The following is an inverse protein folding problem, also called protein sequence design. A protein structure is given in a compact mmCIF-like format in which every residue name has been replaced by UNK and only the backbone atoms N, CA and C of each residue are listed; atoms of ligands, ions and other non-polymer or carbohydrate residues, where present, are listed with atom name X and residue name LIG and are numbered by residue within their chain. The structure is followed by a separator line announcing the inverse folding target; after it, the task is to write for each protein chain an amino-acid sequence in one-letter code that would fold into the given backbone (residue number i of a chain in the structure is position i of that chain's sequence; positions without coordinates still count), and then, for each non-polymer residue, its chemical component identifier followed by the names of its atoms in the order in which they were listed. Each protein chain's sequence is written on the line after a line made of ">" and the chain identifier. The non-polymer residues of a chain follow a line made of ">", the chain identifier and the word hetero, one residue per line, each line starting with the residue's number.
data_IF_264517544605
#
_entry.id   IF_264517544605
#
_cell.length_a   1.000
_cell.length_b   1.000
_cell.length_c   1.000
_cell.angle_alpha   90.00
_cell.angle_beta   90.00
_cell.angle_gamma   90.00
#
_symmetry.space_group_name_H-M   'P 1'
#
loop_
_entity.id
_entity.type
_entity.pdbx_description
1 polymer ?
#
# COMPACT_ATOMS: atom_id res chain seq x y z
N UNK A 1 -53.44 -90.95 -11.38
CA UNK A 1 -54.06 -89.71 -11.47
C UNK A 1 -54.30 -88.71 -9.91
N UNK A 2 -53.03 -88.73 -9.56
CA UNK A 2 -52.53 -87.42 -8.99
C UNK A 2 -53.56 -86.71 -7.28
N UNK A 3 -53.42 -86.83 -6.49
CA UNK A 3 -52.69 -86.11 -5.73
C UNK A 3 -52.38 -84.96 -4.87
N UNK A 4 -53.24 -84.28 -4.17
CA UNK A 4 -53.24 -83.79 -3.44
C UNK A 4 -52.23 -83.02 -2.61
N UNK A 5 -51.05 -82.24 -2.21
CA UNK A 5 -50.19 -81.99 -1.01
C UNK A 5 -50.57 -81.50 -0.32
N UNK A 6 -49.78 -81.45 0.66
CA UNK A 6 -50.03 -81.01 2.49
C UNK A 6 -49.85 -79.51 2.35
N UNK A 7 -50.25 -78.55 3.52
CA UNK A 7 -49.88 -77.35 3.71
C UNK A 7 -48.68 -77.09 4.39
N UNK A 8 -47.99 -76.11 3.89
CA UNK A 8 -46.53 -75.67 3.72
C UNK A 8 -46.41 -74.65 5.04
N UNK A 9 -45.39 -75.29 5.91
CA UNK A 9 -45.36 -74.21 7.20
C UNK A 9 -44.10 -73.49 6.93
N UNK A 10 -44.51 -71.49 7.16
CA UNK A 10 -43.73 -71.01 7.00
C UNK A 10 -43.00 -71.32 8.01
N UNK A 11 -41.23 -70.41 7.92
CA UNK A 11 -40.43 -70.76 8.77
C UNK A 11 -40.30 -69.51 9.45
N UNK A 12 -40.21 -69.26 10.86
CA UNK A 12 -39.77 -68.32 11.85
C UNK A 12 -38.67 -67.43 11.40
N UNK A 13 -39.02 -66.17 11.82
CA UNK A 13 -37.87 -65.23 11.13
C UNK A 13 -36.86 -65.44 12.32
N UNK A 14 -35.51 -65.30 12.18
CA UNK A 14 -34.76 -65.37 13.26
C UNK A 14 -34.66 -63.89 13.54
N UNK A 15 -34.07 -63.26 14.92
CA UNK A 15 -34.59 -62.27 15.43
C UNK A 15 -32.53 -61.61 15.14
N UNK A 16 -32.09 -61.17 14.05
CA UNK A 16 -30.87 -60.69 13.92
C UNK A 16 -30.55 -59.42 15.20
N UNK A 17 -29.25 -59.51 15.76
CA UNK A 17 -28.60 -58.79 16.90
C UNK A 17 -28.47 -57.08 16.22
N UNK A 18 -28.69 -55.85 16.81
CA UNK A 18 -27.86 -54.89 16.42
C UNK A 18 -26.82 -54.66 15.77
N UNK A 19 -26.30 -54.01 14.99
CA UNK A 19 -25.03 -53.89 14.60
C UNK A 19 -24.64 -52.63 16.03
N UNK A 20 -23.07 -52.97 15.97
CA UNK A 20 -22.31 -51.58 16.94
C UNK A 20 -22.70 -50.04 16.04
N UNK A 21 -22.74 -49.26 16.69
CA UNK A 21 -22.93 -47.67 15.96
C UNK A 21 -21.18 -47.43 15.40
N UNK A 22 -21.13 -46.81 14.15
CA UNK A 22 -20.03 -46.37 13.84
C UNK A 22 -19.53 -45.28 14.83
N UNK A 23 -17.95 -45.89 14.98
CA UNK A 23 -17.17 -44.63 16.06
C UNK A 23 -17.42 -43.72 15.47
N UNK A 24 -17.58 -42.57 16.53
CA UNK A 24 -17.25 -40.79 15.76
C UNK A 24 -16.29 -40.56 15.10
N UNK A 25 -16.10 -40.53 13.71
CA UNK A 25 -15.21 -39.76 13.48
C UNK A 25 -14.44 -38.76 13.93
N UNK A 26 -13.55 -38.85 14.13
CA UNK A 26 -12.87 -37.60 14.82
C UNK A 26 -12.37 -36.53 14.05
N UNK A 27 -13.34 -35.20 14.55
CA UNK A 27 -13.49 -34.00 13.63
C UNK A 27 -11.95 -33.67 13.62
N UNK A 28 -11.71 -33.62 11.97
CA UNK A 28 -10.89 -32.92 11.47
C UNK A 28 -10.58 -31.66 12.43
N UNK A 29 -8.88 -31.36 12.31
CA UNK A 29 -8.66 -30.03 13.37
C UNK A 29 -9.27 -29.07 12.13
N UNK A 30 -10.08 -27.79 12.97
CA UNK A 30 -10.62 -26.66 12.23
C UNK A 30 -9.69 -26.01 11.57
N UNK A 31 -9.49 -25.66 10.58
CA UNK A 31 -8.56 -25.07 9.18
C UNK A 31 -8.29 -23.64 9.89
N UNK A 32 -6.95 -23.70 10.34
CA UNK A 32 -6.76 -22.19 10.36
C UNK A 32 -6.85 -20.90 9.61
N UNK A 33 -7.59 -19.97 9.98
CA UNK A 33 -7.71 -19.04 8.89
C UNK A 33 -5.92 -18.63 8.17
N UNK A 34 -5.67 -18.14 6.81
CA UNK A 34 -4.79 -17.76 6.47
C UNK A 34 -4.75 -16.47 6.99
N UNK A 35 -2.81 -16.16 7.25
CA UNK A 35 -2.38 -14.88 7.87
C UNK A 35 -2.13 -14.24 6.73
N UNK A 36 -2.62 -12.87 6.36
CA UNK A 36 -2.34 -12.19 4.98
C UNK A 36 -2.08 -10.81 6.12
N UNK A 37 -0.96 -10.55 5.09
CA UNK A 37 -0.45 -8.46 5.17
C UNK A 37 -0.72 -8.45 3.97
N UNK A 38 -0.25 -6.72 3.81
CA UNK A 38 -0.34 -5.89 2.58
C UNK A 38 0.89 -4.84 3.02
N UNK A 39 1.87 -5.48 1.97
CA UNK A 39 2.77 -4.32 1.21
C UNK A 39 1.89 -3.11 1.47
N UNK A 40 2.15 -2.14 1.90
CA UNK A 40 1.56 -0.84 1.81
C UNK A 40 3.09 0.76 1.71
N UNK A 41 2.62 1.42 1.06
CA UNK A 41 3.23 2.62 1.29
C UNK A 41 2.71 3.95 1.47
N UNK A 42 1.07 3.68 1.10
CA UNK A 42 -0.10 5.00 0.97
C UNK A 42 -0.33 5.43 0.08
N UNK A 43 0.35 4.94 -0.77
CA UNK A 43 -0.23 5.59 -2.07
C UNK A 43 -1.43 4.84 -2.81
N UNK A 44 -2.24 5.26 -3.66
CA UNK A 44 -3.57 4.65 -4.51
C UNK A 44 -3.27 2.87 -4.72
N UNK A 45 -2.45 2.87 -5.06
CA UNK A 45 -2.56 0.85 -4.84
C UNK A 45 -2.61 0.02 -4.38
N UNK A 46 -2.26 -0.08 -2.96
CA UNK A 46 -1.87 -0.64 -2.00
C UNK A 46 -2.95 0.15 -1.19
N UNK A 47 -3.50 1.04 -1.08
CA UNK A 47 -4.89 1.95 -0.91
C UNK A 47 -5.90 0.56 -1.24
N UNK A 48 -6.42 0.76 -2.42
CA UNK A 48 -6.93 0.59 -3.74
C UNK A 48 -7.07 -1.14 -2.83
N UNK A 49 -6.29 -2.00 -3.18
CA UNK A 49 -6.01 -3.19 -2.79
C UNK A 49 -6.24 -3.47 -0.99
N UNK A 50 -6.27 -1.97 -0.56
CA UNK A 50 -6.92 -2.81 1.02
C UNK A 50 -8.25 -2.41 1.28
N UNK A 51 -8.98 -1.63 -0.05
CA UNK A 51 -10.30 -0.94 0.45
C UNK A 51 -11.20 -2.70 -0.18
N UNK A 52 -10.62 -2.94 -1.11
CA UNK A 52 -10.74 -4.40 -1.92
C UNK A 52 -10.88 -5.47 -1.46
N UNK A 53 -9.86 -5.28 -0.45
CA UNK A 53 -9.94 -6.76 0.88
C UNK A 53 -10.40 -6.28 1.71
N UNK A 54 -10.99 -5.45 2.48
CA UNK A 54 -11.68 -4.97 3.94
C UNK A 54 -13.00 -4.25 3.80
N UNK A 55 -13.07 -3.50 2.78
CA UNK A 55 -14.54 -2.59 2.49
C UNK A 55 -15.29 -3.51 0.93
N UNK A 56 -14.45 -3.53 0.12
CA UNK A 56 -15.45 -4.30 -1.41
C UNK A 56 -15.02 -5.52 -1.76
N UNK A 57 -15.15 -6.84 -0.96
CA UNK A 57 -14.38 -7.77 -1.17
C UNK A 57 -15.16 -7.96 -2.23
N UNK A 58 -16.26 -8.00 -2.70
CA UNK A 58 -16.75 -8.62 -3.91
C UNK A 58 -17.03 -8.11 -5.31
N UNK A 59 -15.96 -7.00 -5.66
CA UNK A 59 -15.60 -6.08 -6.40
C UNK A 59 -14.15 -6.94 -7.03
N UNK A 60 -13.53 -7.97 -6.22
CA UNK A 60 -12.18 -8.64 -6.17
C UNK A 60 -12.68 -9.66 -7.56
N UNK A 61 -13.85 -10.17 -7.51
CA UNK A 61 -14.48 -11.52 -8.15
C UNK A 61 -15.06 -10.90 -9.31
N UNK A 62 -16.17 -9.40 -9.07
CA UNK A 62 -16.85 -9.06 -9.90
C UNK A 62 -16.23 -8.11 -10.85
N UNK A 63 -15.71 -6.93 -10.48
CA UNK A 63 -14.66 -5.56 -11.27
C UNK A 63 -13.03 -6.24 -11.59
N UNK A 64 -12.73 -7.00 -10.76
CA UNK A 64 -11.66 -7.48 -11.15
C UNK A 64 -11.22 -8.95 -11.70
N UNK A 65 -12.61 -9.76 -12.09
CA UNK A 65 -12.60 -11.37 -12.30
C UNK A 65 -11.79 -12.67 -11.34
N UNK A 66 -10.97 -12.26 -10.34
CA UNK A 66 -10.33 -12.84 -9.70
C UNK A 66 -11.64 -14.27 -9.16
N UNK A 67 -10.59 -15.53 -9.51
CA UNK A 67 -11.29 -16.42 -9.56
C UNK A 67 -10.37 -17.57 -8.55
N UNK A 68 -11.08 -18.41 -7.63
CA UNK A 68 -10.67 -19.29 -6.95
C UNK A 68 -9.90 -20.43 -7.81
N UNK A 69 -8.43 -20.65 -7.47
CA UNK A 69 -8.11 -21.56 -8.26
C UNK A 69 -8.75 -23.30 -8.45
N UNK A 70 -9.01 -23.49 -9.30
CA UNK A 70 -9.24 -24.86 -9.66
C UNK A 70 -8.17 -25.28 -9.31
N UNK A 71 -7.86 -27.20 -8.92
CA UNK A 71 -7.06 -27.75 -9.02
C UNK A 71 -6.69 -28.19 -10.66
N UNK A 72 -5.78 -27.29 -10.96
CA UNK A 72 -5.12 -27.44 -12.26
C UNK A 72 -3.72 -26.74 -12.95
N UNK A 73 -2.75 -27.31 -13.03
CA UNK A 73 -1.31 -27.48 -12.79
C UNK A 73 -1.16 -26.17 -13.89
N UNK A 74 -1.83 -25.38 -14.83
CA UNK A 74 -1.04 -24.58 -15.45
C UNK A 74 -1.99 -23.47 -16.33
N UNK A 75 -2.50 -22.50 -14.68
CA UNK A 75 -2.82 -21.49 -14.95
C UNK A 75 -2.01 -20.04 -14.70
N UNK A 76 -2.03 -19.07 -15.43
CA UNK A 76 -1.50 -18.00 -14.66
C UNK A 76 -2.10 -17.27 -13.29
N UNK A 77 -0.81 -17.97 -12.48
CA UNK A 77 -0.87 -17.89 -11.08
C UNK A 77 -1.51 -16.52 -10.44
N UNK A 78 -1.65 -15.40 -11.47
CA UNK A 78 -1.73 -14.08 -10.88
C UNK A 78 -3.70 -13.89 -10.39
N UNK A 79 -3.99 -14.71 -11.23
CA UNK A 79 -5.51 -14.18 -11.03
C UNK A 79 -6.39 -15.10 -10.38
N UNK A 80 -5.24 -15.75 -9.83
CA UNK A 80 -5.92 -16.79 -8.88
C UNK A 80 -6.08 -16.15 -7.11
N UNK A 81 -6.96 -16.70 -6.79
CA UNK A 81 -6.08 -16.94 -5.22
C UNK A 81 -5.29 -17.63 -4.49
N UNK A 82 -4.46 -16.83 -3.11
CA UNK A 82 -3.95 -17.90 -2.68
C UNK A 82 -4.47 -19.28 -2.42
N UNK A 83 -3.77 -20.02 -1.74
CA UNK A 83 -4.27 -21.31 -1.36
C UNK A 83 -4.75 -21.06 0.18
N UNK A 84 -5.61 -21.56 0.61
CA UNK A 84 -6.86 -21.28 1.28
C UNK A 84 -7.22 -19.83 1.56
N UNK A 85 -7.37 -19.04 0.84
CA UNK A 85 -8.28 -17.85 0.59
C UNK A 85 -9.36 -18.11 -0.15
N UNK A 86 -10.33 -17.72 0.30
CA UNK A 86 -11.70 -18.45 0.00
C UNK A 86 -12.51 -17.00 -0.10
N UNK A 87 -12.92 -16.70 -1.62
CA UNK A 87 -13.84 -15.44 -1.61
C UNK A 87 -15.14 -15.96 -0.64
N UNK A 88 -15.85 -14.70 -0.48
CA UNK A 88 -17.47 -14.93 0.03
C UNK A 88 -18.08 -15.65 -1.23
N UNK A 89 -19.31 -16.66 -0.80
CA UNK A 89 -20.21 -17.43 -1.20
C UNK A 89 -20.80 -16.23 -2.51
N UNK A 90 -20.86 -16.60 -3.33
CA UNK A 90 -21.61 -15.55 -4.51
C UNK A 90 -23.19 -15.57 -4.15
N UNK A 91 -23.62 -14.19 -3.81
CA UNK A 91 -24.77 -13.45 -3.87
C UNK A 91 -26.09 -15.01 -3.86
N UNK A 92 -26.11 -15.53 -2.77
CA UNK A 92 -27.49 -15.96 -2.79
C UNK A 92 -27.60 -15.98 -1.10
N UNK A 93 -28.92 -14.46 -0.84
CA UNK A 93 -29.75 -14.91 0.11
C UNK A 93 -28.92 -15.09 1.33
N UNK A 94 -27.92 -13.38 2.15
CA UNK A 94 -27.68 -13.28 3.24
C UNK A 94 -27.48 -11.58 3.81
N UNK A 95 -28.26 -10.77 4.40
CA UNK A 95 -27.76 -9.69 4.86
C UNK A 95 -26.48 -10.00 5.80
N UNK A 96 -25.40 -10.35 5.07
CA UNK A 96 -24.23 -10.56 5.87
C UNK A 96 -23.15 -9.93 4.80
N UNK A 97 -22.42 -8.65 5.76
CA UNK A 97 -21.13 -8.39 4.99
C UNK A 97 -20.19 -9.83 4.04
N UNK A 98 -20.09 -9.77 2.91
CA UNK A 98 -19.00 -10.59 2.42
C UNK A 98 -18.00 -10.81 2.83
N UNK A 99 -17.45 -11.67 3.77
CA UNK A 99 -16.45 -12.23 4.13
C UNK A 99 -15.30 -13.38 3.83
N UNK A 100 -13.65 -12.58 2.98
CA UNK A 100 -13.24 -13.64 3.01
C UNK A 100 -12.66 -13.96 4.62
N UNK A 101 -12.45 -15.57 4.11
CA UNK A 101 -11.63 -16.43 5.01
C UNK A 101 -10.02 -16.40 5.47
N UNK A 102 -9.98 -15.04 5.63
CA UNK A 102 -8.51 -15.01 6.05
C UNK A 102 -8.39 -14.00 7.53
N UNK A 103 -6.83 -13.98 8.14
CA UNK A 103 -6.30 -12.90 9.14
C UNK A 103 -5.93 -11.48 8.47
N UNK A 104 -6.70 -10.58 8.70
CA UNK A 104 -5.49 -9.52 8.75
C UNK A 104 -4.51 -9.31 9.55
N UNK A 105 -3.37 -9.45 9.31
CA UNK A 105 -2.12 -9.09 10.53
C UNK A 105 -1.84 -7.77 10.42
N UNK A 106 -1.50 -7.16 9.61
CA UNK A 106 -1.00 -5.72 9.07
C UNK A 106 -0.90 -5.23 7.68
N UNK A 107 -0.54 -4.01 8.04
CA UNK A 107 0.19 -3.15 6.79
C UNK A 107 1.42 -3.57 7.05
N UNK A 108 2.19 -3.68 6.19
CA UNK A 108 3.84 -3.40 5.96
C UNK A 108 3.88 -3.04 5.07
N UNK A 109 5.32 -1.95 5.38
CA UNK A 109 6.00 -1.27 4.97
C UNK A 109 7.90 -1.59 5.27
N UNK A 110 8.33 -2.32 4.11
CA UNK A 110 9.75 -2.31 4.03
C UNK A 110 10.55 -1.54 3.72
N UNK A 111 11.55 -0.97 4.80
CA UNK A 111 12.47 0.30 4.08
C UNK A 111 14.21 0.03 4.44
N UNK A 112 14.61 0.24 3.69
CA UNK A 112 16.49 0.34 4.27
C UNK A 112 16.80 1.17 5.58
N UNK A 113 17.94 0.85 5.75
CA UNK A 113 18.58 1.26 7.37
C UNK A 113 18.13 3.22 7.58
N UNK A 114 18.51 3.67 6.61
CA UNK A 114 18.49 4.81 5.89
C UNK A 114 17.77 5.19 4.88
N UNK A 115 15.99 5.69 5.63
CA UNK A 115 15.40 5.76 4.28
C UNK A 115 15.08 7.18 3.76
N UNK A 116 15.26 7.47 2.41
CA UNK A 116 15.18 8.72 1.72
C UNK A 116 13.90 8.45 0.58
N UNK A 117 12.47 8.72 1.34
CA UNK A 117 11.89 8.55 0.23
C UNK A 117 11.01 10.10 0.28
N UNK A 118 10.85 10.03 -1.20
CA UNK A 118 10.22 11.37 -1.51
C UNK A 118 8.99 11.15 -2.05
N UNK A 119 8.88 10.08 -2.20
CA UNK A 119 7.38 9.99 -2.81
C UNK A 119 6.36 9.49 -1.87
N UNK A 120 7.11 8.30 -1.04
CA UNK A 120 6.10 7.70 -0.09
C UNK A 120 6.88 7.65 1.16
N UNK A 121 6.79 9.07 2.14
CA UNK A 121 7.14 8.81 3.38
C UNK A 121 7.05 8.35 4.68
N UNK A 122 8.00 7.99 5.34
CA UNK A 122 7.20 6.88 6.34
C UNK A 122 6.43 7.61 7.62
N UNK A 123 6.34 8.98 7.39
CA UNK A 123 5.41 9.77 8.56
C UNK A 123 4.12 9.64 8.02
N UNK A 124 4.21 9.73 6.69
CA UNK A 124 2.96 9.54 6.44
C UNK A 124 1.98 8.04 6.29
N UNK A 125 2.92 7.30 6.27
CA UNK A 125 2.48 5.96 5.96
C UNK A 125 1.67 5.52 6.97
N UNK A 126 2.33 5.94 8.51
CA UNK A 126 2.18 6.07 9.89
C UNK A 126 0.91 6.77 10.22
N UNK A 127 0.67 7.69 9.52
CA UNK A 127 -0.08 8.70 9.92
C UNK A 127 -1.78 8.21 9.25
N UNK A 128 -1.53 7.38 8.08
CA UNK A 128 -2.81 6.63 7.51
C UNK A 128 -2.81 5.17 8.05
N UNK A 129 -2.14 4.62 8.50
CA UNK A 129 -2.40 3.40 9.36
C UNK A 129 -3.36 3.73 10.75
N UNK A 130 -2.70 4.80 11.57
CA UNK A 130 -3.17 5.06 12.59
C UNK A 130 -5.12 5.73 12.44
N UNK A 131 -5.12 6.36 10.86
CA UNK A 131 -6.37 6.83 10.41
C UNK A 131 -7.03 5.72 10.16
N UNK A 132 -6.62 4.58 9.61
CA UNK A 132 -7.37 3.43 9.13
C UNK A 132 -7.45 2.55 10.34
N UNK A 133 -6.97 2.85 11.97
CA UNK A 133 -7.24 1.69 12.95
C UNK A 133 -6.47 0.58 12.54
N UNK A 134 -5.47 0.59 11.59
CA UNK A 134 -5.06 -0.73 11.29
C UNK A 134 -3.50 -1.00 11.81
N UNK A 135 -2.63 -2.20 12.54
CA UNK A 135 -1.79 -2.56 12.64
C UNK A 135 -0.43 -2.06 11.62
N UNK A 136 0.70 -1.20 11.76
CA UNK A 136 1.64 -1.09 11.26
C UNK A 136 2.64 -1.74 11.49
N UNK A 137 3.67 -2.56 10.56
CA UNK A 137 4.88 -3.18 10.95
C UNK A 137 6.03 -2.46 9.79
N UNK A 138 6.66 -1.61 10.25
CA UNK A 138 8.06 -0.91 9.53
C UNK A 138 9.24 -2.33 9.94
N UNK A 139 9.08 -2.49 8.43
CA UNK A 139 10.66 -3.70 8.27
C UNK A 139 11.92 -3.27 7.51
N UNK A 140 12.78 -3.25 8.86
CA UNK A 140 13.84 -3.08 7.97
C UNK A 140 14.46 -4.39 7.29
N UNK A 141 15.02 -3.30 5.84
CA UNK A 141 15.28 -4.90 5.00
C UNK A 141 17.19 -4.57 5.15
N UNK A 142 17.82 -5.55 5.30
CA UNK A 142 19.24 -5.43 5.66
C UNK A 142 19.69 -6.43 4.06
N UNK A 143 20.34 -5.66 3.45
CA UNK A 143 20.86 -6.47 1.99
C UNK A 143 22.16 -7.24 3.00
N UNK A 144 22.34 -8.46 2.84
CA UNK A 144 22.97 -9.58 3.58
C UNK A 144 22.98 -10.93 2.67
N UNK A 145 23.15 -11.43 1.60
CA UNK A 145 24.48 -10.99 0.56
C UNK A 145 23.78 -10.01 -0.31
N UNK A 146 22.53 -9.43 -0.71
CA UNK A 146 22.35 -8.81 -1.62
C UNK A 146 20.16 -8.63 -0.74
N UNK A 147 20.16 -8.01 -1.40
CA UNK A 147 18.51 -6.94 -1.22
C UNK A 147 17.72 -8.43 -1.44
N UNK A 148 18.16 -8.59 -2.39
CA UNK A 148 16.52 -9.76 -2.82
C UNK A 148 16.44 -11.30 -1.65
N UNK A 149 17.87 -11.26 -1.37
CA UNK A 149 17.93 -11.72 0.25
C UNK A 149 17.42 -11.22 1.80
N UNK A 150 17.56 -10.10 1.80
CA UNK A 150 17.45 -9.33 2.61
C UNK A 150 15.95 -8.77 2.90
N UNK A 151 15.01 -8.55 1.50
CA UNK A 151 13.75 -8.94 1.48
C UNK A 151 12.98 -10.45 1.58
N UNK A 152 13.54 -11.17 1.41
CA UNK A 152 13.04 -12.77 1.75
C UNK A 152 13.18 -13.10 3.50
N UNK A 153 14.29 -12.36 3.83
CA UNK A 153 14.14 -12.70 5.25
C UNK A 153 13.54 -11.93 6.03
N UNK A 154 13.23 -10.36 5.25
CA UNK A 154 12.20 -9.46 5.99
C UNK A 154 10.82 -10.35 5.93
N UNK A 155 10.54 -10.88 4.65
CA UNK A 155 9.21 -11.45 4.77
C UNK A 155 8.93 -12.74 5.80
N UNK A 156 10.30 -13.53 6.03
CA UNK A 156 10.14 -14.65 6.68
C UNK A 156 9.82 -14.43 8.27
N UNK A 157 10.06 -12.95 8.21
CA UNK A 157 9.76 -12.74 9.70
C UNK A 157 8.64 -12.60 10.06
N UNK A 158 7.60 -11.71 9.55
CA UNK A 158 6.42 -11.70 9.68
C UNK A 158 5.31 -12.74 10.35
N UNK A 159 5.65 -13.81 9.44
CA UNK A 159 5.03 -15.27 9.86
C UNK A 159 3.64 -15.03 9.39
N UNK A 160 3.85 -14.94 7.97
CA UNK A 160 2.51 -14.67 7.34
C UNK A 160 2.23 -16.08 6.03
N UNK A 161 1.07 -16.66 6.60
CA UNK A 161 0.33 -17.36 4.82
C UNK A 161 0.73 -16.63 3.39
N UNK A 162 0.22 -15.32 3.59
CA UNK A 162 0.07 -14.53 2.11
C UNK A 162 0.79 -13.35 2.46
N UNK A 163 1.30 -12.87 1.47
CA UNK A 163 2.12 -11.81 1.31
C UNK A 163 1.00 -11.03 0.26
N UNK A 164 0.37 -9.70 -0.04
CA UNK A 164 -0.69 -9.02 -0.51
C UNK A 164 0.41 -7.64 -0.89
N UNK A 165 0.50 -7.18 -2.47
CA UNK A 165 1.14 -5.85 -2.91
C UNK A 165 -0.10 -5.26 -3.74
N UNK A 166 -0.25 -4.23 -4.11
CA UNK A 166 -0.58 -3.23 -4.90
C UNK A 166 -0.08 -3.26 -6.27
N UNK A 167 0.75 -3.84 -6.79
CA UNK A 167 1.60 -4.06 -8.02
C UNK A 167 1.08 -4.62 -9.27
N UNK A 168 0.56 -2.83 -10.02
CA UNK A 168 -0.32 -3.51 -11.41
C UNK A 168 0.24 -3.96 -12.46
N UNK A 169 1.73 -4.29 -12.46
CA UNK A 169 2.08 -4.51 -13.85
C UNK A 169 3.92 -5.08 -13.15
N UNK A 170 4.82 -5.79 -14.36
CA UNK A 170 5.98 -5.94 -13.55
C UNK A 170 6.88 -4.76 -14.41
N UNK A 171 8.01 -4.09 -13.05
CA UNK A 171 8.50 -2.53 -13.27
C UNK A 171 10.10 -3.13 -12.41
N UNK A 172 10.37 -4.25 -11.96
CA UNK A 172 11.78 -4.00 -11.14
C UNK A 172 11.39 -5.99 -11.35
N UNK A 173 11.54 -6.73 -12.71
CA UNK A 173 11.59 -7.59 -13.34
C UNK A 173 11.30 -8.68 -11.72
N UNK A 174 10.49 -8.84 -11.31
CA UNK A 174 9.70 -9.75 -10.72
C UNK A 174 10.49 -9.63 -9.16
N UNK A 175 11.19 -8.75 -9.08
CA UNK A 175 11.69 -8.71 -7.60
C UNK A 175 10.99 -8.84 -6.36
N UNK A 176 9.87 -8.40 -5.80
CA UNK A 176 9.11 -9.42 -4.91
C UNK A 176 8.34 -10.49 -5.08
N UNK A 177 8.08 -10.95 -6.48
CA UNK A 177 7.76 -12.17 -6.22
C UNK A 177 8.44 -13.31 -6.35
N UNK A 178 10.16 -12.63 -7.02
CA UNK A 178 11.12 -14.14 -5.87
C UNK A 178 11.38 -13.67 -4.81
N UNK A 179 11.71 -12.97 -4.44
CA UNK A 179 11.77 -12.40 -2.89
C UNK A 179 10.92 -13.44 -1.45
N UNK A 180 9.29 -13.31 -2.17
CA UNK A 180 8.52 -14.27 -1.46
C UNK A 180 8.57 -15.74 -2.09
N UNK A 181 9.29 -15.60 -2.88
CA UNK A 181 8.94 -17.17 -3.01
C UNK A 181 10.25 -17.50 -2.48
N UNK A 182 11.52 -16.47 -2.31
CA UNK A 182 12.64 -17.26 -1.87
C UNK A 182 12.33 -17.66 0.10
N UNK A 183 11.26 -16.55 0.32
CA UNK A 183 10.80 -17.09 1.80
C UNK A 183 9.86 -18.04 1.94
N UNK A 184 9.34 -18.53 0.99
CA UNK A 184 8.51 -19.68 0.97
C UNK A 184 6.96 -19.01 1.01
N UNK A 185 6.34 -17.74 0.86
CA UNK A 185 5.61 -16.87 0.72
C UNK A 185 5.02 -16.46 -0.24
N UNK A 186 3.84 -17.26 -0.55
CA UNK A 186 2.67 -16.59 -1.37
C UNK A 186 2.65 -15.58 -2.00
N UNK A 187 2.60 -15.00 -2.96
CA UNK A 187 2.69 -12.88 -2.95
C UNK A 187 1.53 -12.96 -4.35
N UNK A 188 0.55 -12.15 -3.52
CA UNK A 188 -0.87 -11.68 -4.15
C UNK A 188 -0.59 -10.86 -4.85
N UNK A 189 -1.08 -10.36 -5.76
CA UNK A 189 -1.01 -8.70 -6.89
C UNK A 189 -2.55 -8.87 -6.95
N UNK A 190 -3.68 -8.44 -6.43
CA UNK A 190 -5.15 -7.93 -6.88
C UNK A 190 -5.18 -7.37 -8.15
N UNK A 191 -4.62 -6.47 -7.85
CA UNK A 191 -4.15 -5.43 -9.62
C UNK A 191 -3.70 -5.75 -10.59
N UNK A 192 -3.01 -6.79 -10.68
CA UNK A 192 -2.21 -6.97 -11.99
C UNK A 192 -2.76 -7.17 -13.08
N UNK A 193 -1.83 -6.33 -13.64
CA UNK A 193 -2.88 -6.47 -15.45
C UNK A 193 -4.03 -5.47 -15.37
N UNK A 194 -4.60 -5.06 -14.13
CA UNK A 194 -6.04 -4.17 -14.54
C UNK A 194 -5.57 -2.47 -15.25
N UNK A 195 -6.61 -2.65 -15.86
CA UNK A 195 -6.93 -1.40 -16.49
C UNK A 195 -6.70 -0.06 -16.35
N UNK A 196 -6.29 1.00 -16.59
CA UNK A 196 -5.78 2.21 -15.56
C UNK A 196 -7.42 2.70 -15.52
N UNK A 197 -7.90 2.78 -16.58
CA UNK A 197 -8.93 3.57 -16.33
C UNK A 197 -9.71 3.14 -15.45
N UNK A 198 -10.37 1.58 -15.02
CA UNK A 198 -10.93 1.19 -13.98
C UNK A 198 -10.36 1.12 -12.60
N UNK A 199 -8.76 1.07 -12.74
CA UNK A 199 -8.24 1.12 -12.13
C UNK A 199 -8.29 3.03 -10.76
N UNK A 200 -8.85 3.81 -11.89
CA UNK A 200 -9.44 5.14 -11.51
C UNK A 200 -10.62 5.22 -10.93
N UNK A 201 -11.38 4.01 -11.60
CA UNK A 201 -13.19 4.20 -11.73
C UNK A 201 -13.41 3.66 -9.93
N UNK A 202 -12.66 2.80 -10.07
CA UNK A 202 -12.52 2.30 -8.59
C UNK A 202 -11.95 2.90 -7.48
N UNK A 203 -10.67 3.43 -7.68
CA UNK A 203 -10.17 4.11 -6.63
C UNK A 203 -11.29 5.71 -6.61
N UNK A 204 -11.63 6.39 -7.13
CA UNK A 204 -12.23 7.62 -7.33
C UNK A 204 -14.14 7.31 -7.06
N UNK A 205 -14.98 6.62 -7.47
CA UNK A 205 -15.58 5.89 -7.68
C UNK A 205 -16.37 5.14 -6.81
N UNK A 206 -15.82 3.76 -6.67
CA UNK A 206 -16.72 2.85 -6.05
C UNK A 206 -15.85 2.85 -4.42
N UNK A 207 -14.65 3.45 -4.01
CA UNK A 207 -14.02 3.48 -2.97
C UNK A 207 -13.96 4.98 -2.42
N UNK A 208 -14.14 5.70 -3.29
CA UNK A 208 -14.28 7.35 -2.48
C UNK A 208 -12.86 7.83 -2.49
N UNK A 209 -11.83 7.14 -2.63
CA UNK A 209 -10.44 7.45 -2.28
C UNK A 209 -10.17 8.86 -2.66
N UNK A 210 -9.17 9.93 -1.89
CA UNK A 210 -8.82 11.62 -1.99
C UNK A 210 -7.06 11.00 -2.13
N UNK A 211 -6.87 9.94 -3.19
CA UNK A 211 -5.24 10.51 -3.40
C UNK A 211 -4.83 12.18 -3.93
N UNK A 212 -3.38 12.19 -3.55
CA UNK A 212 -3.13 13.34 -3.14
C UNK A 212 -1.88 13.15 -4.04
N UNK A 213 -1.41 14.06 -5.20
CA UNK A 213 0.22 13.76 -5.82
C UNK A 213 1.20 14.37 -5.05
N UNK A 214 1.73 13.46 -4.40
CA UNK A 214 3.35 13.57 -3.93
C UNK A 214 4.46 13.61 -4.81
N UNK A 215 4.79 13.15 -5.74
CA UNK A 215 5.87 13.55 -6.53
C UNK A 215 5.66 13.23 -7.75
N UNK A 216 6.21 13.69 -8.75
CA UNK A 216 6.43 13.60 -10.19
C UNK A 216 7.93 13.65 -10.61
N UNK A 217 8.13 12.67 -11.32
CA UNK A 217 8.94 13.07 -12.12
C UNK A 217 9.07 13.62 -13.72
N UNK A 218 9.93 14.44 -13.71
CA UNK A 218 9.57 15.91 -14.24
C UNK A 218 10.28 15.04 -15.76
N UNK A 219 11.44 14.54 -15.75
CA UNK A 219 11.49 13.43 -17.26
C UNK A 219 10.52 13.28 -17.88
N UNK A 220 9.99 12.57 -17.44
CA UNK A 220 8.41 11.61 -18.04
C UNK A 220 7.37 12.41 -18.47
N UNK A 221 7.09 13.71 -18.32
CA UNK A 221 6.05 14.72 -18.36
C UNK A 221 6.19 15.53 -19.58
N UNK A 222 7.89 15.41 -20.13
CA UNK A 222 8.05 17.23 -21.17
C UNK A 222 7.68 16.58 -22.13
N UNK A 223 6.98 14.97 -22.92
CA UNK A 223 6.16 15.03 -24.03
C UNK A 223 5.08 15.40 -23.26
N UNK A 224 4.10 15.30 -22.61
CA UNK A 224 2.82 15.92 -21.78
C UNK A 224 2.49 17.75 -21.94
N UNK A 225 3.83 17.85 -21.11
CA UNK A 225 3.71 19.71 -20.72
C UNK A 225 4.66 20.42 -21.16
N UNK A 226 5.29 19.80 -22.12
CA UNK A 226 6.23 21.43 -22.95
C UNK A 226 7.40 21.34 -22.56
N UNK A 227 8.57 22.33 -22.56
CA UNK A 227 9.39 22.60 -22.19
C UNK A 227 9.86 22.34 -20.51
N UNK A 228 10.97 22.46 -19.94
CA UNK A 228 11.40 22.14 -18.45
C UNK A 228 10.69 23.82 -18.07
N UNK A 229 10.66 24.55 -17.96
CA UNK A 229 9.83 25.84 -17.71
C UNK A 229 8.36 25.02 -17.05
N UNK A 230 7.48 24.67 -18.22
CA UNK A 230 6.62 24.49 -18.36
C UNK A 230 6.11 23.35 -17.49
N UNK A 231 7.10 22.38 -17.40
CA UNK A 231 7.30 21.06 -16.52
C UNK A 231 7.41 21.53 -15.23
N UNK A 232 8.42 21.87 -15.28
CA UNK A 232 8.42 22.42 -13.44
C UNK A 232 7.24 23.33 -13.18
N UNK A 233 6.60 24.36 -13.78
CA UNK A 233 5.36 24.80 -13.54
C UNK A 233 4.47 24.00 -13.22
N UNK A 234 3.85 22.96 -13.86
CA UNK A 234 2.82 22.39 -13.87
C UNK A 234 3.00 21.29 -12.89
N UNK A 235 4.51 20.65 -12.97
CA UNK A 235 4.67 20.07 -11.37
C UNK A 235 3.97 20.92 -10.10
N UNK A 236 4.41 21.74 -9.92
CA UNK A 236 4.15 22.72 -9.10
C UNK A 236 2.76 22.67 -8.46
N UNK A 237 1.99 23.06 -9.68
CA UNK A 237 0.86 23.54 -10.11
C UNK A 237 -0.28 21.44 -8.90
N UNK A 238 0.25 20.84 -9.64
CA UNK A 238 -0.70 19.50 -9.09
C UNK A 238 -0.12 18.75 -8.27
N UNK A 239 1.35 18.94 -7.66
CA UNK A 239 2.14 18.24 -6.38
C UNK A 239 1.59 19.21 -5.39
N UNK A 240 1.14 17.90 -4.15
CA UNK A 240 0.07 18.59 -3.18
C UNK A 240 -1.34 18.43 -3.47
N UNK A 241 -1.81 18.67 -4.59
CA UNK A 241 -3.28 18.42 -5.24
C UNK A 241 -3.77 16.95 -5.15
N UNK A 242 -5.27 16.61 -4.60
CA UNK A 242 -5.98 15.76 -4.74
C UNK A 242 -6.05 15.79 -6.42
N UNK A 243 -6.21 14.33 -6.86
CA UNK A 243 -6.53 13.78 -8.19
C UNK A 243 -7.98 13.22 -7.93
N UNK A 244 -8.86 14.52 -8.43
CA UNK A 244 -10.29 13.83 -8.83
C UNK A 244 -10.44 13.73 -10.15
N UNK A 245 -11.92 13.59 -10.54
CA UNK A 245 -12.30 13.03 -11.74
C UNK A 245 -12.17 14.54 -12.71
N UNK A 246 -11.66 15.81 -12.18
CA UNK A 246 -11.54 17.22 -12.96
C UNK A 246 -10.10 17.41 -13.43
N UNK A 247 -9.36 16.83 -12.10
CA UNK A 247 -7.59 16.90 -12.25
C UNK A 247 -7.50 15.52 -13.28
N UNK A 248 -7.94 14.74 -13.16
CA UNK A 248 -8.27 13.03 -13.84
C UNK A 248 -7.95 13.64 -15.87
N UNK A 249 -9.44 14.11 -15.57
CA UNK A 249 -9.79 14.36 -17.21
C UNK A 249 -8.92 15.81 -17.84
N UNK A 250 -8.46 16.68 -17.21
CA UNK A 250 -7.73 17.91 -17.10
C UNK A 250 -6.40 17.78 -17.57
N UNK A 251 -5.62 16.73 -16.79
CA UNK A 251 -4.09 16.92 -17.36
C UNK A 251 -3.67 15.34 -17.10
N UNK A 252 -4.34 14.05 -16.50
CA UNK A 252 -3.52 13.03 -16.91
C UNK A 252 -3.71 12.36 -17.73
N UNK A 253 -5.22 11.97 -18.05
CA UNK A 253 -5.46 11.59 -19.02
C UNK A 253 -5.04 12.08 -20.82
N UNK A 254 -4.89 13.46 -20.77
CA UNK A 254 -3.87 14.23 -21.84
C UNK A 254 -2.68 13.49 -21.66
N UNK A 255 -1.81 13.85 -20.57
CA UNK A 255 -0.63 13.05 -20.48
C UNK A 255 -0.22 11.74 -20.68
N UNK A 256 -1.64 10.45 -20.73
CA UNK A 256 -1.33 9.45 -21.21
C UNK A 256 -1.54 8.93 -22.24
N UNK A 257 -2.57 9.98 -23.14
CA UNK A 257 -2.96 9.85 -24.44
C UNK A 257 -2.16 10.02 -25.60
N UNK A 258 -0.45 9.86 -25.41
CA UNK A 258 0.19 10.10 -25.99
C UNK A 258 0.71 9.16 -27.16
N UNK A 259 0.91 8.88 -28.08
CA UNK A 259 1.29 7.63 -28.80
C UNK A 259 2.77 7.35 -28.85
N UNK A 260 3.03 5.96 -27.84
CA UNK A 260 4.46 5.57 -28.08
C UNK A 260 5.68 6.37 -26.72
N UNK A 261 4.90 7.59 -25.78
CA UNK A 261 5.91 7.83 -24.81
C UNK A 261 5.01 8.31 -23.46
N UNK A 262 3.82 8.64 -23.85
CA UNK A 262 3.11 9.39 -22.58
C UNK A 262 3.51 8.88 -21.19
N UNK A 263 2.68 9.18 -20.30
CA UNK A 263 2.69 8.73 -19.04
C UNK A 263 1.79 7.66 -18.66
N UNK A 264 2.14 6.99 -17.88
CA UNK A 264 1.06 5.48 -17.62
C UNK A 264 0.30 6.32 -16.41
N UNK A 265 -0.82 6.34 -17.05
CA UNK A 265 -2.13 6.58 -16.44
C UNK A 265 -2.43 6.15 -14.91
N UNK A 266 -1.98 5.43 -14.12
CA UNK A 266 -1.59 4.75 -12.89
C UNK A 266 -0.31 5.46 -12.31
N UNK A 267 0.83 5.71 -13.48
CA UNK A 267 2.42 5.89 -12.86
C UNK A 267 2.82 4.50 -12.67
N UNK A 268 2.78 3.83 -13.01
CA UNK A 268 3.36 2.11 -12.84
C UNK A 268 4.79 2.28 -13.12
N UNK A 269 5.13 3.34 -13.92
CA UNK A 269 6.39 3.55 -14.25
C UNK A 269 7.60 4.47 -13.49
N UNK A 270 7.02 4.92 -12.46
CA UNK A 270 7.54 6.16 -11.64
C UNK A 270 7.29 8.07 -12.00
N UNK A 271 6.47 7.90 -13.22
CA UNK A 271 6.31 9.35 -13.09
C UNK A 271 5.25 9.95 -12.42
N UNK A 272 4.53 9.65 -11.64
CA UNK A 272 4.23 10.30 -10.47
C UNK A 272 3.95 9.24 -9.21
N UNK A 273 3.51 9.59 -8.15
CA UNK A 273 3.37 9.08 -7.05
C UNK A 273 2.22 9.44 -6.50
N UNK A 274 1.47 9.01 -5.67
CA UNK A 274 0.45 9.95 -4.75
C UNK A 274 0.66 9.28 -3.22
N UNK A 275 -0.39 9.65 -2.41
CA UNK A 275 -0.90 9.18 -0.87
C UNK A 275 -1.92 9.19 -0.93
N UNK A 276 -2.79 8.48 -0.36
CA UNK A 276 -4.19 8.51 -0.21
C UNK A 276 -4.55 9.38 1.71
N UNK A 277 -5.73 10.65 1.07
CA UNK A 277 -5.28 10.98 2.01
C UNK A 277 -6.82 10.98 3.32
N UNK A 278 -7.73 10.21 2.65
CA UNK A 278 -9.15 10.27 3.05
C UNK A 278 -9.66 9.00 2.03
N UNK A 279 -10.25 8.34 2.30
CA UNK A 279 -11.31 7.42 2.13
C UNK A 279 -12.96 6.47 2.68
N UNK A 280 -13.37 5.74 2.04
CA UNK A 280 -14.72 4.69 2.78
C UNK A 280 -13.70 3.89 4.43
N UNK A 281 -12.36 4.03 4.44
CA UNK A 281 -11.98 2.88 5.53
C UNK A 281 -11.19 4.15 6.46
N UNK A 282 -11.05 5.14 6.29
CA UNK A 282 -10.21 6.28 7.18
C UNK A 282 -11.53 6.87 8.23
N UNK A 283 -11.23 6.47 9.52
CA UNK A 283 -12.01 7.03 10.52
C UNK A 283 -11.51 8.76 10.60
N UNK A 284 -10.86 9.41 10.06
CA UNK A 284 -10.49 10.51 9.79
C UNK A 284 -9.45 11.30 8.62
N UNK A 285 -9.61 12.25 8.24
CA UNK A 285 -8.84 12.83 6.70
C UNK A 285 -7.32 12.89 7.41
N UNK A 286 -5.97 12.27 6.67
CA UNK A 286 -4.76 12.51 7.30
C UNK A 286 -4.28 13.82 6.51
N UNK A 287 -3.94 14.96 7.39
CA UNK A 287 -3.40 16.01 7.19
C UNK A 287 -1.51 15.56 6.04
N UNK A 288 -1.28 16.79 5.33
CA UNK A 288 -0.37 16.90 4.57
C UNK A 288 0.85 17.76 4.73
N UNK A 289 1.00 18.06 5.87
CA UNK A 289 1.44 19.66 6.00
C UNK A 289 2.75 19.74 5.24
N UNK A 290 2.88 20.83 4.38
CA UNK A 290 4.08 21.08 3.07
C UNK A 290 3.65 21.59 1.94
N UNK A 291 4.63 21.52 0.71
CA UNK A 291 5.19 22.61 0.21
C UNK A 291 5.43 21.47 -0.99
N UNK A 292 5.22 21.86 -2.59
CA UNK A 292 5.83 21.42 -3.48
C UNK A 292 7.54 22.09 -3.42
N UNK A 293 8.42 20.97 -3.67
CA UNK A 293 10.15 21.20 -3.26
C UNK A 293 10.35 20.48 -5.04
N UNK A 294 11.04 21.28 -5.61
CA UNK A 294 12.35 20.11 -6.64
C UNK A 294 13.72 19.95 -5.76
N UNK A 295 13.96 18.74 -6.16
CA UNK A 295 15.04 17.66 -5.63
C UNK A 295 16.11 18.60 -6.36
N UNK A 296 17.81 18.44 -5.43
CA UNK A 296 18.19 19.17 -5.37
C UNK A 296 19.30 18.60 -7.17
N UNK A 297 18.47 17.49 -7.86
CA UNK A 297 18.79 17.32 -9.04
C UNK A 297 18.04 17.55 -10.26
N UNK A 298 17.23 18.34 -9.60
CA UNK A 298 16.21 19.26 -10.86
C UNK A 298 15.66 18.11 -11.75
N UNK A 299 15.14 16.60 -11.00
CA UNK A 299 15.08 15.72 -11.52
C UNK A 299 13.04 15.47 -11.08
N UNK A 300 13.00 15.99 -9.72
CA UNK A 300 12.02 15.11 -9.38
C UNK A 300 10.73 16.60 -8.27
N UNK A 301 9.76 17.03 -8.88
CA UNK A 301 8.93 17.77 -8.20
C UNK A 301 8.26 17.09 -7.03
N UNK A 302 8.48 16.75 -5.42
CA UNK A 302 7.82 16.31 -4.53
C UNK A 302 7.02 17.40 -3.56
N UNK A 303 6.46 16.77 -2.67
CA UNK A 303 5.71 17.47 -1.45
C UNK A 303 6.70 17.38 -0.69
N UNK A 304 7.24 18.25 0.42
CA UNK A 304 8.22 18.41 0.99
C UNK A 304 7.23 19.10 2.44
N UNK A 305 7.46 18.16 3.77
CA UNK A 305 6.59 18.45 4.95
C UNK A 305 7.52 17.74 6.03
N UNK A 306 6.94 18.06 7.01
CA UNK A 306 7.43 17.27 8.41
C UNK A 306 7.27 15.82 8.41
N UNK A 307 6.38 15.71 7.50
CA UNK A 307 6.03 13.94 7.65
C UNK A 307 7.06 13.55 6.19
N UNK A 308 8.06 14.09 5.47
CA UNK A 308 8.10 13.56 4.43
C UNK A 308 9.50 13.50 4.48
N UNK A 309 10.25 14.58 5.74
CA UNK A 309 11.56 14.63 6.46
C UNK A 309 11.50 13.50 7.34
N UNK A 310 12.44 12.81 7.41
CA UNK A 310 12.43 11.43 8.17
C UNK A 310 13.35 11.83 9.59
N UNK A 311 12.62 11.82 10.71
CA UNK A 311 13.23 11.63 11.99
C UNK A 311 14.36 11.11 12.54
N UNK A 312 14.77 10.40 11.43
CA UNK A 312 15.96 9.57 11.80
C UNK A 312 16.81 9.48 10.48
N UNK A 313 16.64 10.69 9.87
CA UNK A 313 17.58 10.99 9.07
C UNK A 313 18.52 11.66 9.68
N UNK A 314 19.77 11.76 9.65
CA UNK A 314 20.98 12.66 9.72
C UNK A 314 20.70 13.83 9.18
N UNK A 315 20.28 14.70 10.14
CA UNK A 315 20.56 16.00 9.64
C UNK A 315 21.78 16.56 9.63
N UNK A 316 22.24 16.79 7.89
CA UNK A 316 22.94 17.58 7.01
C UNK A 316 22.99 18.78 7.98
N UNK A 317 24.24 18.60 9.01
CA UNK A 317 24.76 19.98 9.52
C UNK A 317 24.72 21.13 8.39
N UNK A 318 24.18 22.11 8.15
CA UNK A 318 24.14 23.65 6.95
C UNK A 318 25.59 23.38 7.79
N UNK A 319 26.40 23.31 6.76
CA UNK A 319 28.28 23.78 6.85
C UNK A 319 28.16 25.79 6.68
N UNK A 320 27.16 26.30 6.65
CA UNK A 320 27.16 28.03 6.79
C UNK A 320 26.26 28.27 7.94
N UNK A 321 26.39 27.83 9.27
CA UNK A 321 26.28 28.21 10.77
C UNK A 321 27.79 28.33 11.03
N UNK A 322 28.77 28.44 10.59
CA UNK A 322 30.29 28.50 11.44
C UNK A 322 30.28 29.63 10.92
N UNK A 323 30.03 31.04 10.59
CA UNK A 323 30.69 32.33 10.43
C UNK A 323 29.96 33.47 10.95
N UNK A 324 29.29 32.93 12.35
CA UNK A 324 29.53 34.27 13.09
C UNK A 324 29.04 34.52 14.81
N UNK A 325 30.26 34.08 15.27
CA UNK A 325 30.65 34.60 16.49
C UNK A 325 32.41 34.41 17.30
N UNK A 326 32.78 35.05 16.32
CA UNK A 326 34.32 35.77 16.88
C UNK A 326 34.07 36.57 17.94
N UNK A 327 34.29 36.16 18.86
CA UNK A 327 33.98 36.72 20.41
C UNK A 327 35.57 36.50 20.55
N UNK A 328 36.35 38.28 20.35
CA UNK A 328 37.68 37.88 21.16
C UNK A 328 37.66 38.26 22.58
N UNK A 329 39.21 37.57 23.58
CA UNK A 329 38.80 37.73 25.03
C UNK A 329 39.62 39.40 25.20
N UNK A 330 39.24 39.56 26.29
CA UNK A 330 40.12 40.70 27.20
C UNK A 330 40.87 41.48 27.56
N UNK A 331 40.83 42.66 28.09
CA UNK A 331 41.60 42.82 28.88
C UNK A 331 41.16 44.27 29.91
N UNK A 332 41.08 43.84 31.29
CA UNK A 332 40.59 44.86 32.10
C UNK A 332 40.74 46.04 32.50
N UNK A 333 39.94 47.28 33.20
CA UNK A 333 40.74 47.95 34.53
C UNK A 333 39.28 48.88 34.78
N UNK A 334 39.52 49.05 35.97
CA UNK A 334 38.78 50.01 36.33
C UNK A 334 38.10 51.01 36.51
N UNK A 335 36.86 51.89 37.29
CA UNK A 335 36.85 53.03 38.11
C UNK A 335 36.53 53.81 37.11
N UNK A 336 35.04 54.30 37.89
CA UNK A 336 34.83 55.49 38.55
C UNK A 336 34.70 56.93 38.11
N UNK A 337 33.47 57.42 38.12
CA UNK A 337 33.20 58.49 38.34
C UNK A 337 32.12 59.38 37.58
N UNK A 338 30.77 59.78 38.61
CA UNK A 338 29.92 60.54 38.49
C UNK A 338 30.24 61.95 37.91
N UNK A 339 29.29 62.42 37.07
CA UNK A 339 28.23 63.68 36.51
C UNK A 339 28.06 64.08 35.43
N UNK A 340 26.35 63.91 35.41
CA UNK A 340 25.29 65.42 35.06
C UNK A 340 25.51 65.66 34.44
N UNK A 341 24.10 65.64 34.27
CA UNK A 341 23.55 67.02 33.35
C UNK A 341 24.05 67.25 31.92
N UNK A 342 23.43 68.07 31.16
CA UNK A 342 22.19 68.48 30.75
C UNK A 342 22.09 68.97 29.17
N UNK A 343 20.61 69.02 29.03
CA UNK A 343 19.58 70.17 27.76
C UNK A 343 20.22 69.86 26.16
N UNK A 344 18.98 70.04 26.19
CA UNK A 344 18.50 70.94 24.57
C UNK A 344 18.68 70.59 23.35
N UNK A 345 17.74 69.61 22.12
CA UNK A 345 16.93 70.39 21.44
C UNK A 345 17.22 70.68 20.19
N UNK A 346 16.74 70.53 19.51
CA UNK A 346 16.84 69.97 17.66
C UNK A 346 16.33 71.36 17.04
N UNK A 347 17.31 71.08 15.72
CA UNK A 347 17.09 71.89 14.37
C UNK A 347 17.60 70.92 12.78
N UNK A 348 16.98 70.84 11.98
CA UNK A 348 16.40 71.05 11.24
C UNK A 348 15.42 69.95 10.67
#
# INVERSE_FOLDING_TARGET
>A
MTSNPAPSTRPTATSAAPMPAPAPVAALPARRRPRLALCFTGGKDSTLVLHLLLHKPDLLATALGIQHARDSDHGDDRLHLPPGVLLPPNHQSTNSVPRYDFEFVALVTFHPKSPRFLAHPLGGIATQASALHLPLRRVEVIPDPDFATGYATAIRSLDLDVLVTGDMMDVCSAFMRRAAKTAGVPLWCPLWGVDRALAWDLVLDAMKMVPVVTCVHLPSFAKAWGDKEAVEKRAREVVGKPVDRDALNKWLVPAAAKDSGGVDLCGEMGEFHSMVVDGALFHGRVELPGRAELDPQGTYMYWAGPLTRDPLAPVEKDENDEEETKIKPEVKVAAKVVTECTVAQPTS
#
